data_IF_998370328411
#
_entry.id   IF_998370328411
#
_cell.length_a   1.000
_cell.length_b   1.000
_cell.length_c   1.000
_cell.angle_alpha   90.00
_cell.angle_beta   90.00
_cell.angle_gamma   90.00
#
_symmetry.space_group_name_H-M   'P 1'
#
loop_
_entity.id
_entity.type
_entity.pdbx_description
1 polymer ?
#
# COMPACT_ATOMS: atom_id res chain seq x y z
N UNK A 1 7.76 -0.76 -81.63
CA UNK A 1 6.71 -0.85 -80.79
C UNK A 1 6.74 1.01 -80.93
N UNK A 2 5.82 1.72 -80.76
CA UNK A 2 5.66 3.30 -81.11
C UNK A 2 6.30 3.97 -79.95
N UNK A 3 6.93 5.05 -79.90
CA UNK A 3 7.26 5.85 -78.69
C UNK A 3 6.42 5.98 -77.79
N UNK A 4 4.79 6.36 -78.44
CA UNK A 4 3.69 6.25 -77.53
C UNK A 4 3.09 5.09 -76.99
N UNK A 5 3.56 3.75 -76.88
CA UNK A 5 3.03 2.93 -76.66
C UNK A 5 4.19 2.50 -75.65
N UNK A 6 5.82 3.04 -75.40
CA UNK A 6 6.41 2.61 -74.29
C UNK A 6 6.03 3.51 -73.47
N UNK A 7 5.70 5.03 -73.58
CA UNK A 7 5.14 6.16 -72.78
C UNK A 7 4.43 5.58 -71.83
N UNK A 8 3.11 4.95 -72.35
CA UNK A 8 2.18 4.32 -71.94
C UNK A 8 2.42 3.50 -70.99
N UNK A 9 3.11 2.29 -71.46
CA UNK A 9 3.29 1.20 -70.75
C UNK A 9 4.22 1.38 -69.27
N UNK A 10 5.15 2.66 -69.34
CA UNK A 10 6.02 3.06 -68.19
C UNK A 10 4.61 3.70 -67.46
N UNK A 11 3.69 4.51 -67.41
CA UNK A 11 2.75 4.73 -66.80
C UNK A 11 2.07 4.02 -66.32
N UNK A 12 1.61 2.47 -66.51
CA UNK A 12 0.68 1.88 -66.48
C UNK A 12 1.65 0.99 -65.12
N UNK A 13 3.05 0.74 -66.01
CA UNK A 13 3.71 0.30 -64.80
C UNK A 13 4.22 1.42 -63.31
N UNK A 14 4.31 2.62 -63.55
CA UNK A 14 3.99 3.49 -62.49
C UNK A 14 3.13 3.26 -61.40
N UNK A 15 1.72 3.59 -62.27
CA UNK A 15 0.61 3.18 -61.89
C UNK A 15 0.95 1.72 -60.52
N UNK A 16 0.91 0.72 -60.84
CA UNK A 16 0.91 -0.48 -60.60
C UNK A 16 1.86 -0.51 -59.34
N UNK A 17 2.98 -0.16 -59.66
CA UNK A 17 4.22 0.68 -58.39
C UNK A 17 3.07 1.03 -57.57
N UNK A 18 3.04 2.06 -57.77
CA UNK A 18 2.23 3.13 -56.27
C UNK A 18 0.77 2.34 -56.08
N UNK A 19 0.55 1.26 -56.56
CA UNK A 19 -0.76 0.61 -56.09
C UNK A 19 -0.18 -0.51 -55.14
N UNK A 20 0.64 -1.25 -55.48
CA UNK A 20 1.40 -2.63 -54.95
C UNK A 20 1.92 -1.89 -53.82
N UNK A 21 2.96 -0.59 -53.62
CA UNK A 21 3.64 0.70 -52.77
C UNK A 21 2.16 0.70 -51.93
N UNK A 22 0.78 1.42 -52.15
CA UNK A 22 0.06 2.35 -51.14
C UNK A 22 -0.67 0.46 -50.73
N UNK A 23 -1.37 -0.45 -51.17
CA UNK A 23 -1.50 -1.56 -50.40
C UNK A 23 -0.42 -2.40 -49.78
N UNK A 24 0.78 -2.14 -49.79
CA UNK A 24 1.59 -2.89 -48.93
C UNK A 24 1.78 -1.72 -47.96
N UNK A 25 1.61 -0.78 -47.87
CA UNK A 25 1.72 0.17 -46.81
C UNK A 25 0.49 0.50 -46.07
N UNK A 26 -0.84 0.10 -46.60
CA UNK A 26 -2.19 -0.22 -46.08
C UNK A 26 -1.87 -1.59 -44.70
N UNK A 27 -1.19 -2.78 -45.99
CA UNK A 27 -0.92 -3.92 -45.08
C UNK A 27 -0.14 -4.25 -43.61
N UNK A 28 1.11 -2.60 -44.07
CA UNK A 28 1.64 -2.37 -43.17
C UNK A 28 1.60 -1.77 -41.62
N UNK A 29 0.73 -0.24 -42.20
CA UNK A 29 -0.09 0.23 -40.88
C UNK A 29 -1.10 -0.47 -40.49
N UNK A 30 -1.47 -1.56 -40.89
CA UNK A 30 -2.70 -2.43 -40.61
C UNK A 30 -2.09 -3.38 -39.54
N UNK A 31 -1.38 -3.87 -39.92
CA UNK A 31 -0.54 -5.04 -39.13
C UNK A 31 0.55 -4.11 -38.05
N UNK A 32 0.92 -3.04 -38.04
CA UNK A 32 1.88 -2.11 -36.91
C UNK A 32 0.49 -1.86 -36.15
N UNK A 33 -0.77 -1.71 -36.18
CA UNK A 33 -1.71 -1.89 -34.93
C UNK A 33 -1.84 -2.74 -34.19
N UNK A 34 -1.61 -3.79 -34.74
CA UNK A 34 -2.47 -5.33 -34.01
C UNK A 34 -0.72 -5.98 -33.56
N UNK A 35 0.92 -5.62 -33.90
CA UNK A 35 1.94 -5.96 -33.64
C UNK A 35 2.38 -5.52 -32.97
N UNK A 36 2.21 -5.52 -31.13
CA UNK A 36 3.35 -5.10 -30.38
C UNK A 36 3.19 -3.58 -30.11
N UNK A 37 2.00 -3.10 -29.29
CA UNK A 37 2.35 -2.09 -28.27
C UNK A 37 2.37 -2.93 -27.05
N UNK A 38 3.19 -3.80 -26.84
CA UNK A 38 3.84 -4.02 -25.31
C UNK A 38 4.01 -2.61 -24.83
N UNK A 39 3.24 -1.45 -24.55
CA UNK A 39 3.20 -0.42 -23.62
C UNK A 39 3.71 -0.87 -22.13
N UNK A 40 4.83 -0.74 -22.12
CA UNK A 40 5.52 -0.79 -20.62
C UNK A 40 4.31 -0.21 -19.65
N UNK A 41 4.11 -1.72 -19.30
CA UNK A 41 2.36 -1.58 -18.14
C UNK A 41 3.17 -1.21 -16.85
N UNK A 42 3.44 0.06 -16.95
CA UNK A 42 3.79 0.80 -15.45
C UNK A 42 2.25 0.97 -14.83
N UNK A 43 2.35 -0.29 -14.50
CA UNK A 43 1.29 -0.40 -12.82
C UNK A 43 1.23 0.71 -11.98
N UNK A 44 0.14 1.28 -11.28
CA UNK A 44 0.34 1.80 -10.15
C UNK A 44 0.91 1.28 -9.25
N UNK A 45 1.82 2.10 -8.62
CA UNK A 45 2.52 1.28 -7.50
C UNK A 45 1.43 1.22 -6.22
N UNK A 46 1.39 -0.01 -5.60
CA UNK A 46 0.48 -0.49 -4.84
C UNK A 46 1.06 -0.93 -3.08
N UNK A 47 0.35 0.17 -2.61
CA UNK A 47 1.17 1.10 -0.96
C UNK A 47 0.38 -0.10 0.03
N UNK A 48 -0.89 -0.66 -0.06
CA UNK A 48 -1.31 -1.29 1.51
C UNK A 48 -2.35 -2.19 0.72
N UNK A 49 -2.12 -3.25 1.76
CA UNK A 49 -3.29 -4.30 1.89
C UNK A 49 -3.41 -4.97 2.86
N UNK A 50 -5.12 -5.33 2.51
CA UNK A 50 -5.60 -5.26 3.99
C UNK A 50 -6.43 -6.62 3.53
N UNK A 51 -7.18 -7.69 4.91
CA UNK A 51 -7.49 -9.11 4.37
C UNK A 51 -8.61 -9.14 6.14
N UNK A 52 -9.58 -9.45 5.57
CA UNK A 52 -11.02 -9.48 6.85
C UNK A 52 -11.05 -10.93 6.55
N UNK A 53 -10.43 -11.84 6.01
CA UNK A 53 -10.87 -13.27 6.09
C UNK A 53 -9.64 -14.12 5.41
N UNK A 54 -10.15 -15.46 5.28
CA UNK A 54 -9.05 -16.07 4.24
C UNK A 54 -9.40 -15.85 2.21
N UNK A 55 -10.42 -15.10 2.66
CA UNK A 55 -10.63 -14.80 1.08
C UNK A 55 -10.54 -13.50 0.53
N UNK A 56 -11.07 -12.69 1.08
CA UNK A 56 -11.51 -11.26 1.18
C UNK A 56 -10.58 -10.53 1.25
N UNK A 57 -9.83 -9.57 0.26
CA UNK A 57 -8.28 -8.63 0.50
C UNK A 57 -8.84 -7.71 -0.28
N UNK A 58 -8.12 -6.53 0.10
CA UNK A 58 -8.16 -5.41 -0.65
C UNK A 58 -6.73 -4.80 -0.99
N UNK A 59 -6.12 -4.13 -1.45
CA UNK A 59 -5.27 -3.51 -1.96
C UNK A 59 -5.39 -1.97 -2.39
N UNK A 60 -4.72 -1.13 -1.87
CA UNK A 60 -4.78 0.50 -2.72
C UNK A 60 -3.63 0.77 -3.02
N UNK A 61 -3.57 2.18 -4.05
CA UNK A 61 -2.26 2.55 -4.33
C UNK A 61 -2.25 4.08 -5.31
N UNK A 62 -1.54 3.96 -6.21
CA UNK A 62 -1.62 5.59 -6.47
C UNK A 62 -2.74 5.84 -7.53
N UNK A 63 -2.57 7.24 -7.77
CA UNK A 63 -4.26 7.00 -8.72
C UNK A 63 -5.70 6.46 -8.47
N UNK A 64 -6.16 6.67 -7.30
CA UNK A 64 -7.14 5.89 -6.72
C UNK A 64 -7.17 4.22 -7.14
N UNK A 65 -6.05 3.95 -7.29
CA UNK A 65 -6.26 2.10 -7.52
C UNK A 65 -6.77 1.41 -6.39
N UNK A 66 -7.79 0.69 -6.40
CA UNK A 66 -8.32 -0.38 -5.41
C UNK A 66 -8.09 -1.53 -6.49
N UNK A 67 -7.63 -2.83 -5.64
CA UNK A 67 -7.80 -4.23 -6.51
C UNK A 67 -8.39 -4.85 -5.24
N UNK A 68 -9.02 -5.66 -5.45
CA UNK A 68 -10.19 -6.89 -4.74
C UNK A 68 -10.15 -8.08 -5.23
N UNK A 69 -10.29 -8.79 -4.11
CA UNK A 69 -9.57 -10.59 -4.05
C UNK A 69 -11.06 -11.00 -3.24
N UNK A 70 -11.82 -12.38 -3.93
CA UNK A 70 -12.72 -13.08 -3.00
C UNK A 70 -11.77 -14.54 -3.00
N UNK A 71 -10.55 -14.81 -3.63
CA UNK A 71 -9.97 -15.97 -3.53
C UNK A 71 -8.54 -16.13 -2.68
N UNK A 72 -8.64 -15.13 -1.83
CA UNK A 72 -7.14 -15.49 -1.02
C UNK A 72 -6.38 -14.91 -1.61
N UNK A 73 -6.31 -13.81 -2.46
CA UNK A 73 -5.19 -13.15 -3.47
C UNK A 73 -4.97 -13.94 -4.82
N UNK A 74 -5.41 -14.60 -5.10
CA UNK A 74 -5.55 -15.56 -6.29
C UNK A 74 -5.80 -15.00 -7.49
N UNK A 75 -6.49 -14.18 -7.45
CA UNK A 75 -7.21 -13.67 -8.43
C UNK A 75 -7.96 -12.25 -8.07
N UNK A 76 -7.41 -11.08 -8.84
CA UNK A 76 -7.68 -10.07 -8.29
C UNK A 76 -8.19 -8.60 -9.35
N UNK A 77 -9.31 -8.26 -8.68
CA UNK A 77 -10.05 -6.89 -10.06
C UNK A 77 -9.97 -5.80 -9.67
N UNK A 78 -10.40 -5.00 -10.25
CA UNK A 78 -9.92 -3.44 -9.84
C UNK A 78 -11.47 -3.27 -9.54
N UNK A 79 -11.77 -2.37 -8.65
CA UNK A 79 -12.89 -1.70 -8.16
C UNK A 79 -12.91 -0.02 -8.05
N UNK A 80 -13.82 1.01 -8.89
CA UNK A 80 -13.83 2.31 -8.77
C UNK A 80 -13.89 2.71 -7.52
N UNK A 81 -12.51 3.57 -7.54
CA UNK A 81 -12.64 4.50 -6.34
C UNK A 81 -13.38 5.49 -6.26
N UNK A 82 -13.79 6.16 -7.54
CA UNK A 82 -14.53 7.57 -7.57
C UNK A 82 -13.43 8.63 -7.01
N UNK A 83 -11.96 8.61 -7.56
CA UNK A 83 -11.15 9.40 -6.87
C UNK A 83 -9.63 9.03 -7.92
N UNK A 84 -9.08 10.06 -8.13
CA UNK A 84 -8.02 9.66 -8.64
C UNK A 84 -6.50 10.12 -7.79
N UNK A 85 -6.81 10.38 -6.39
CA UNK A 85 -5.98 10.70 -5.32
C UNK A 85 -5.58 9.38 -4.62
N UNK A 86 -4.10 9.35 -4.27
CA UNK A 86 -3.47 8.18 -3.94
C UNK A 86 -3.58 7.91 -2.54
N UNK A 87 -4.10 6.60 -2.70
CA UNK A 87 -4.56 5.70 -1.36
C UNK A 87 -3.44 5.15 -0.94
N UNK A 88 -3.20 5.55 0.31
CA UNK A 88 -1.98 5.13 1.09
C UNK A 88 -2.18 4.15 2.24
N UNK A 89 -3.70 3.76 2.69
CA UNK A 89 -3.75 3.03 3.58
C UNK A 89 -5.15 2.49 3.59
N UNK A 90 -5.41 1.41 3.69
CA UNK A 90 -6.59 0.31 3.72
C UNK A 90 -6.88 -0.80 5.47
N UNK A 91 -8.11 -0.75 5.72
CA UNK A 91 -8.55 -1.33 6.58
C UNK A 91 -10.02 -1.97 5.93
N UNK A 92 -9.72 -3.07 5.82
CA UNK A 92 -10.92 -4.66 5.72
C UNK A 92 -11.48 -4.44 6.90
N UNK A 93 -12.56 -4.11 7.18
CA UNK A 93 -13.26 -4.55 8.75
C UNK A 93 -14.65 -5.85 8.58
N UNK A 94 -14.99 -6.14 7.49
CA UNK A 94 -15.80 -7.37 6.80
C UNK A 94 -15.73 -7.32 5.20
N UNK A 95 -15.97 -8.63 5.09
CA UNK A 95 -16.11 -8.71 3.32
C UNK A 95 -17.22 -7.43 2.41
N UNK A 96 -17.98 -6.76 3.17
CA UNK A 96 -18.94 -5.98 2.71
C UNK A 96 -18.32 -4.61 3.13
N UNK A 97 -17.61 -4.45 4.23
CA UNK A 97 -17.32 -2.98 4.93
C UNK A 97 -15.37 -3.00 4.99
N UNK A 98 -15.02 -1.87 3.83
CA UNK A 98 -13.98 -1.35 3.74
C UNK A 98 -13.43 -0.10 3.90
N UNK A 99 -12.69 0.44 4.44
CA UNK A 99 -12.09 1.97 4.19
C UNK A 99 -10.32 2.16 3.88
N UNK A 100 -10.51 3.37 3.06
CA UNK A 100 -9.29 3.66 2.34
C UNK A 100 -9.08 5.06 2.57
N UNK A 101 -7.50 5.65 2.74
CA UNK A 101 -7.42 6.98 3.00
C UNK A 101 -6.47 7.50 2.17
N UNK A 102 -6.62 8.73 1.74
CA UNK A 102 -5.18 8.99 1.09
C UNK A 102 -4.85 10.63 1.32
N UNK A 103 -3.84 11.03 0.35
CA UNK A 103 -3.58 12.39 -0.20
C UNK A 103 -5.15 13.49 0.17
N UNK A 104 -4.49 14.38 0.39
CA UNK A 104 -5.58 15.66 0.36
C UNK A 104 -6.67 15.53 0.89
N UNK A 105 -7.15 14.43 2.21
CA UNK A 105 -7.71 14.03 3.60
C UNK A 105 -8.65 13.53 2.65
N UNK A 106 -8.41 12.11 1.66
CA UNK A 106 -9.04 11.57 0.93
C UNK A 106 -9.33 10.21 1.97
N UNK A 107 -10.57 9.88 2.23
CA UNK A 107 -11.04 9.29 3.29
C UNK A 107 -12.60 8.34 2.03
N UNK A 108 -12.33 7.34 1.69
CA UNK A 108 -13.74 6.54 1.13
C UNK A 108 -14.12 4.88 1.92
N UNK A 109 -15.42 4.83 1.88
CA UNK A 109 -15.98 3.50 2.53
C UNK A 109 -16.73 3.22 1.62
N UNK A 110 -16.48 1.40 1.87
CA UNK A 110 -17.90 0.72 1.00
C UNK A 110 -18.13 0.31 2.19
N UNK A 111 -19.74 0.10 1.65
CA UNK A 111 -20.41 -0.74 2.79
C UNK A 111 -21.07 -2.26 1.89
N UNK A 112 -20.75 -2.51 0.72
CA UNK A 112 -21.20 -3.35 -0.27
C UNK A 112 -20.05 -4.46 -0.81
N UNK A 113 -18.75 -4.77 -0.16
CA UNK A 113 -17.58 -5.03 -0.51
C UNK A 113 -17.04 -4.38 -2.12
N UNK A 114 -17.04 -3.05 -2.18
CA UNK A 114 -16.56 -2.71 -3.16
C UNK A 114 -17.25 -2.55 -4.74
N UNK A 115 -18.45 -2.86 -4.55
CA UNK A 115 -19.59 -2.75 -5.84
C UNK A 115 -19.77 -0.95 -5.93
N UNK A 116 -19.56 -0.04 -4.69
CA UNK A 116 -19.16 1.26 -4.63
C UNK A 116 -18.87 1.81 -3.36
N UNK A 117 -18.00 2.83 -3.75
CA UNK A 117 -17.25 3.20 -2.70
C UNK A 117 -17.65 5.06 -2.82
N UNK A 118 -18.02 4.90 -1.39
CA UNK A 118 -18.41 6.54 -0.87
C UNK A 118 -17.41 7.58 0.31
N UNK A 119 -17.08 8.69 -0.73
CA UNK A 119 -16.32 9.98 -0.02
C UNK A 119 -16.87 9.98 1.49
N UNK A 120 -15.95 9.92 2.76
CA UNK A 120 -16.46 10.27 3.97
C UNK A 120 -15.85 11.53 4.33
N UNK A 121 -16.41 12.44 4.56
CA UNK A 121 -15.68 14.06 5.22
C UNK A 121 -15.38 13.91 6.69
N UNK A 122 -13.91 14.14 6.38
CA UNK A 122 -13.41 14.40 7.96
C UNK A 122 -13.43 15.86 8.85
N UNK A 123 -13.27 16.64 7.72
CA UNK A 123 -13.19 18.32 7.62
C UNK A 123 -11.61 18.19 7.40
N UNK A 124 -10.92 17.45 7.32
CA UNK A 124 -9.21 18.15 7.22
C UNK A 124 -8.99 17.46 5.96
N UNK A 125 -7.82 18.17 5.64
CA UNK A 125 -7.17 18.03 4.18
C UNK A 125 -5.75 18.05 4.07
N UNK A 126 -5.56 17.21 4.71
CA UNK A 126 -3.96 16.64 5.17
C UNK A 126 -3.59 15.04 4.71
N UNK A 127 -2.62 15.41 4.74
CA UNK A 127 -1.62 13.32 3.85
C UNK A 127 -2.18 12.67 5.17
N UNK A 128 -2.91 11.79 4.67
CA UNK A 128 -3.51 10.25 5.47
C UNK A 128 -3.13 9.39 5.32
N UNK A 129 -1.71 8.62 6.61
CA UNK A 129 -1.20 7.10 5.95
C UNK A 129 -1.08 5.51 6.70
N UNK A 130 -2.09 5.72 7.24
CA UNK A 130 -2.97 4.61 7.64
C UNK A 130 -3.91 4.87 8.26
N UNK A 131 -4.84 3.85 8.46
CA UNK A 131 -6.66 3.39 8.98
C UNK A 131 -6.44 2.18 9.68
N UNK A 132 -7.16 2.55 11.20
CA UNK A 132 -7.33 1.27 11.61
C UNK A 132 -8.56 1.27 12.36
N UNK A 133 -9.25 -0.15 12.04
CA UNK A 133 -10.65 -0.66 13.07
C UNK A 133 -10.44 -1.51 14.05
N UNK A 134 -9.71 -1.50 14.90
CA UNK A 134 -10.04 -2.98 16.03
C UNK A 134 -11.24 -3.50 16.26
N UNK A 135 -11.96 -2.08 16.37
CA UNK A 135 -13.88 -2.76 16.30
C UNK A 135 -14.49 -2.08 14.88
N UNK A 136 -15.91 -2.56 14.80
CA UNK A 136 -16.40 -1.85 13.35
C UNK A 136 -16.98 -0.96 13.70
N UNK A 137 -17.33 -0.29 15.32
CA UNK A 137 -17.44 1.33 15.57
C UNK A 137 -16.29 2.04 16.36
N UNK A 138 -15.16 1.44 16.11
CA UNK A 138 -13.91 2.31 16.84
C UNK A 138 -12.75 2.18 15.93
N UNK A 139 -12.61 3.24 14.98
CA UNK A 139 -11.36 3.55 14.17
C UNK A 139 -10.81 4.79 14.38
N UNK A 140 -9.57 4.46 14.12
CA UNK A 140 -8.58 5.67 14.07
C UNK A 140 -7.72 5.96 12.06
N UNK A 141 -7.35 6.93 11.91
CA UNK A 141 -6.58 7.73 11.57
C UNK A 141 -5.36 8.18 11.12
N UNK A 142 -4.52 8.34 10.91
CA UNK A 142 -3.18 8.94 11.11
C UNK A 142 -2.74 9.60 9.83
N UNK A 143 -1.69 10.56 10.11
CA UNK A 143 -1.16 11.39 8.80
C UNK A 143 0.05 12.38 9.28
N UNK A 144 -0.13 13.37 8.48
CA UNK A 144 0.81 14.77 8.39
C UNK A 144 0.18 15.54 9.59
N UNK A 145 0.97 16.30 10.04
CA UNK A 145 0.93 17.22 11.39
C UNK A 145 0.74 16.39 12.69
N UNK A 146 1.37 15.14 12.85
CA UNK A 146 0.84 14.16 13.82
C UNK A 146 -0.60 13.65 14.00
N UNK A 147 -1.39 14.11 12.90
CA UNK A 147 -2.91 14.22 13.30
C UNK A 147 -3.23 12.70 13.53
N UNK A 148 -4.29 12.30 14.74
CA UNK A 148 -4.91 11.55 14.92
C UNK A 148 -6.44 11.72 15.16
N UNK A 149 -7.56 11.16 13.97
CA UNK A 149 -8.69 11.03 14.08
C UNK A 149 -8.92 10.07 14.70
N UNK A 150 -10.47 10.00 15.07
CA UNK A 150 -11.11 9.12 15.88
C UNK A 150 -12.60 8.71 15.55
N UNK A 151 -13.29 8.01 15.28
CA UNK A 151 -14.50 7.36 15.32
C UNK A 151 -15.13 6.36 16.43
N UNK A 152 -15.77 6.54 17.03
CA UNK A 152 -16.37 5.85 17.93
C UNK A 152 -18.01 5.44 17.46
N UNK A 153 -18.86 5.58 16.04
CA UNK A 153 -19.87 5.31 15.21
C UNK A 153 -19.90 4.84 14.00
N UNK A 154 -18.25 3.76 13.77
CA UNK A 154 -17.91 3.57 12.39
C UNK A 154 -18.08 4.23 11.13
N UNK A 155 -17.56 5.14 11.26
CA UNK A 155 -17.03 6.38 10.94
C UNK A 155 -18.17 7.19 10.05
N UNK A 156 -19.64 7.21 11.10
CA UNK A 156 -20.20 8.65 10.79
C UNK A 156 -19.51 10.14 11.67
N UNK A 157 -19.33 9.95 12.05
CA UNK A 157 -18.36 11.02 12.73
C UNK A 157 -16.99 10.82 12.72
N UNK A 158 -15.72 12.25 12.91
CA UNK A 158 -14.38 11.49 12.81
C UNK A 158 -14.14 12.63 13.56
N UNK A 159 -13.50 12.92 15.07
CA UNK A 159 -13.37 13.62 15.94
C UNK A 159 -11.29 13.52 15.82
N UNK A 160 -11.06 14.91 16.08
CA UNK A 160 -9.62 14.92 15.76
C UNK A 160 -9.10 15.20 17.81
N UNK A 161 -8.27 13.41 17.81
CA UNK A 161 -8.22 13.55 19.37
C UNK A 161 -6.33 13.67 19.87
N UNK A 162 -5.51 14.33 18.58
CA UNK A 162 -4.12 14.63 18.66
C UNK A 162 -3.59 15.61 17.31
N UNK A 163 -3.09 15.94 17.52
CA UNK A 163 -1.97 16.70 16.68
C UNK A 163 -2.99 17.52 15.86
N UNK A 164 -2.16 17.75 14.51
CA UNK A 164 -2.93 18.48 13.08
C UNK A 164 -2.46 20.43 13.28
N UNK A 165 -2.68 20.88 12.49
CA UNK A 165 -2.31 22.33 12.85
C UNK A 165 -3.34 23.10 13.48
N UNK A 166 -3.38 24.08 14.28
CA UNK A 166 -3.88 24.98 14.78
C UNK A 166 -5.12 26.03 13.74
N UNK A 167 -5.84 26.18 13.66
CA UNK A 167 -6.77 26.82 12.55
C UNK A 167 -5.82 27.99 11.56
N UNK A 168 -5.25 28.09 11.63
CA UNK A 168 -4.39 28.76 10.93
C UNK A 168 -4.36 28.92 9.40
N UNK A 169 -4.67 27.73 8.86
CA UNK A 169 -5.04 27.73 7.39
C UNK A 169 -6.68 27.87 7.22
N UNK A 170 -7.40 28.87 6.83
CA UNK A 170 -8.57 28.79 6.65
C UNK A 170 -8.50 27.78 5.43
N UNK A 171 -8.55 26.77 5.66
CA UNK A 171 -9.33 25.37 4.68
C UNK A 171 -10.36 25.42 3.82
N UNK A 172 -11.86 26.61 4.55
CA UNK A 172 -12.73 27.01 3.71
C UNK A 172 -12.67 27.68 2.61
N UNK A 173 -11.38 28.50 2.45
CA UNK A 173 -11.03 29.38 1.19
C UNK A 173 -10.66 28.46 0.06
N UNK A 174 -10.10 26.96 0.97
CA UNK A 174 -9.65 25.98 -0.50
C UNK A 174 -10.64 25.41 -1.21
N UNK A 175 -10.60 25.77 -2.55
CA UNK A 175 -11.31 25.09 -3.71
C UNK A 175 -11.64 23.45 -3.35
N UNK A 176 -12.58 22.58 -3.82
CA UNK A 176 -12.54 21.48 -3.89
C UNK A 176 -11.30 20.79 -4.85
N UNK A 177 -10.13 19.82 -4.42
CA UNK A 177 -8.71 19.23 -5.17
C UNK A 177 -7.49 20.45 -4.98
N UNK A 178 -8.26 21.62 -4.01
CA UNK A 178 -7.09 22.30 -3.66
C UNK A 178 -5.73 21.41 -2.86
N UNK A 179 -4.56 21.15 -2.44
CA UNK A 179 -4.16 20.69 -1.18
C UNK A 179 -3.78 22.35 -0.60
N UNK A 180 -3.38 21.94 0.65
CA UNK A 180 -2.63 22.82 1.71
C UNK A 180 -0.92 22.42 0.93
N UNK A 181 -0.47 23.68 0.72
CA UNK A 181 0.80 23.58 0.22
C UNK A 181 1.68 22.79 0.57
N UNK A 182 2.69 21.82 0.02
CA UNK A 182 3.58 21.35 0.71
C UNK A 182 4.72 22.01 1.79
N UNK A 183 4.79 23.32 1.15
CA UNK A 183 5.61 24.31 1.66
C UNK A 183 5.26 25.28 2.37
N UNK A 184 4.91 24.88 3.62
CA UNK A 184 5.24 26.02 5.06
C UNK A 184 6.99 26.54 4.96
N UNK A 185 7.00 27.58 5.07
CA UNK A 185 8.13 28.40 4.58
C UNK A 185 9.32 28.10 6.43
N UNK A 186 9.72 27.48 6.34
CA UNK A 186 11.11 27.57 7.24
C UNK A 186 10.60 27.94 9.04
N UNK A 187 9.85 27.16 9.48
CA UNK A 187 9.97 27.26 11.01
C UNK A 187 9.29 26.34 11.83
N UNK A 188 8.20 26.06 11.35
CA UNK A 188 7.57 24.92 12.00
C UNK A 188 8.04 23.59 11.48
N UNK A 189 8.57 22.41 12.30
CA UNK A 189 8.73 21.14 12.19
C UNK A 189 7.74 20.27 11.99
N UNK A 190 7.18 20.28 10.77
CA UNK A 190 5.90 18.82 10.49
C UNK A 190 6.71 18.12 10.77
N UNK A 191 5.65 17.25 11.55
CA UNK A 191 5.91 15.79 11.87
C UNK A 191 4.87 14.83 11.31
N UNK A 192 5.01 13.61 10.49
CA UNK A 192 4.28 13.14 9.89
C UNK A 192 4.18 11.44 10.99
N UNK A 193 3.00 11.44 11.13
CA UNK A 193 2.29 9.56 11.64
C UNK A 193 2.32 8.91 10.65
N UNK A 194 2.88 7.63 10.15
CA UNK A 194 3.18 6.70 8.96
C UNK A 194 2.51 5.30 9.15
N UNK A 195 2.27 5.08 10.42
CA UNK A 195 1.66 3.85 10.51
C UNK A 195 1.09 3.84 11.98
N UNK A 196 -0.09 3.16 12.36
CA UNK A 196 -0.94 3.10 13.38
C UNK A 196 -1.34 1.40 13.86
N UNK A 197 -0.88 1.21 15.10
CA UNK A 197 -1.92 -0.07 14.83
C UNK A 197 -2.50 -0.85 16.40
N UNK A 198 -3.17 -0.99 16.45
CA UNK A 198 -3.88 -1.34 17.73
C UNK A 198 -4.05 -2.75 18.47
N UNK A 199 -3.48 -2.72 19.61
CA UNK A 199 -3.88 -4.03 19.82
C UNK A 199 -5.47 -4.90 20.12
N UNK A 200 -6.20 -4.19 20.60
CA UNK A 200 -7.96 -3.74 21.14
C UNK A 200 -7.90 -2.61 20.85
N UNK A 201 -9.39 -2.27 21.21
CA UNK A 201 -9.68 -0.78 21.19
C UNK A 201 -9.46 0.08 22.40
N UNK A 202 -8.10 -0.26 23.06
CA UNK A 202 -7.92 0.88 24.64
C UNK A 202 -6.75 1.02 24.02
N UNK A 203 -5.33 -0.51 23.77
CA UNK A 203 -4.45 -0.22 23.38
C UNK A 203 -3.58 -0.28 21.89
N UNK A 204 -2.83 0.98 21.82
CA UNK A 204 -2.32 1.39 20.37
C UNK A 204 -1.33 2.07 20.34
N UNK A 205 -0.39 1.87 19.67
CA UNK A 205 0.52 2.22 18.83
C UNK A 205 0.61 3.05 17.57
N UNK A 206 1.47 4.57 17.52
CA UNK A 206 1.39 4.63 16.38
C UNK A 206 2.88 5.32 15.99
N UNK A 207 3.32 5.43 14.82
CA UNK A 207 5.54 5.39 14.69
C UNK A 207 5.04 6.44 13.31
N UNK A 208 6.21 7.28 13.24
CA UNK A 208 6.33 8.45 12.72
C UNK A 208 7.75 8.85 12.35
N UNK A 209 7.72 10.22 11.57
CA UNK A 209 9.00 10.84 11.41
C UNK A 209 10.49 11.34 12.91
N UNK A 210 11.34 11.49 12.41
CA UNK A 210 12.02 11.54 13.20
C UNK A 210 11.91 10.48 14.97
N UNK A 211 12.02 9.10 14.20
CA UNK A 211 11.75 8.30 15.50
C UNK A 211 10.55 8.35 16.46
N UNK A 212 9.55 9.00 16.12
CA UNK A 212 8.20 9.13 16.71
C UNK A 212 7.70 7.96 17.27
N UNK A 213 7.15 8.04 18.40
CA UNK A 213 6.22 6.93 18.52
C UNK A 213 5.41 7.18 19.71
N UNK A 214 4.27 6.81 19.52
CA UNK A 214 3.25 7.31 20.94
C UNK A 214 2.49 5.87 20.90
N UNK A 215 2.18 6.32 22.07
CA UNK A 215 1.25 5.00 22.71
C UNK A 215 0.14 5.41 23.64
N UNK A 216 -0.83 4.64 23.57
CA UNK A 216 -2.56 4.62 24.53
C UNK A 216 -2.84 3.54 25.00
N UNK A 217 -3.41 3.89 26.02
CA UNK A 217 -3.87 2.52 26.88
C UNK A 217 -5.26 2.98 27.03
N UNK A 218 -5.79 4.21 26.59
CA UNK A 218 -7.26 4.49 26.79
C UNK A 218 -8.34 4.84 25.70
N UNK A 219 -7.80 4.15 24.71
CA UNK A 219 -8.56 4.36 23.32
C UNK A 219 -8.10 5.47 22.75
N UNK A 220 -6.78 6.21 22.90
CA UNK A 220 -6.49 7.26 21.95
C UNK A 220 -7.23 8.82 22.60
N UNK A 221 -7.90 8.54 24.10
CA UNK A 221 -8.00 9.50 24.52
C UNK A 221 -6.62 10.68 24.62
N UNK A 222 -6.11 9.79 24.97
CA UNK A 222 -4.43 10.47 25.69
C UNK A 222 -3.41 9.55 24.82
N UNK A 223 -2.45 10.20 24.36
CA UNK A 223 -1.43 9.68 23.43
C UNK A 223 0.12 9.63 24.44
N UNK A 224 0.94 9.11 24.75
CA UNK A 224 2.37 9.48 25.52
C UNK A 224 3.33 9.36 24.52
N UNK A 225 4.26 9.78 24.20
CA UNK A 225 5.64 10.10 23.22
C UNK A 225 6.48 8.76 24.37
N UNK A 226 6.75 8.08 23.48
CA UNK A 226 7.40 7.14 24.29
C UNK A 226 9.18 6.97 23.34
N UNK A 227 10.90 7.00 23.97
CA UNK A 227 11.46 7.07 23.41
C UNK A 227 12.17 5.81 22.64
N UNK A 228 12.07 5.97 21.05
CA UNK A 228 12.44 5.01 20.22
C UNK A 228 14.23 4.38 20.28
N UNK A 229 14.91 5.75 20.85
CA UNK A 229 16.15 5.47 20.73
C UNK A 229 16.96 5.69 19.51
N UNK A 230 16.06 6.60 18.58
CA UNK A 230 16.63 6.99 17.10
C UNK A 230 15.71 8.12 16.66
N UNK A 231 16.70 8.58 15.79
CA UNK A 231 15.63 9.85 14.85
C UNK A 231 15.63 9.41 13.84
N UNK A 232 15.94 8.11 13.06
CA UNK A 232 15.55 7.52 11.48
C UNK A 232 13.69 7.71 11.51
N UNK A 233 12.68 7.89 10.30
CA UNK A 233 11.92 7.57 10.16
C UNK A 233 11.34 6.23 10.58
N UNK A 234 10.28 6.48 11.18
CA UNK A 234 9.84 5.09 12.00
C UNK A 234 8.28 4.95 10.63
N UNK A 235 8.37 3.85 9.47
CA UNK A 235 8.02 3.68 8.59
C UNK A 235 6.26 3.03 9.12
N UNK A 236 6.98 1.49 9.90
CA UNK A 236 5.39 0.62 10.28
C UNK A 236 5.64 -0.05 11.45
N UNK A 237 4.52 -0.19 11.92
CA UNK A 237 4.74 -1.13 13.56
C UNK A 237 4.03 -2.10 13.50
N UNK A 238 3.90 -3.33 13.93
CA UNK A 238 3.40 -4.40 14.54
C UNK A 238 3.51 -4.98 15.78
N UNK A 239 2.26 -5.30 16.75
CA UNK A 239 2.75 -6.28 18.25
C UNK A 239 2.36 -7.45 17.61
N UNK A 240 3.34 -8.79 18.31
CA UNK A 240 2.24 -9.80 19.03
C UNK A 240 1.68 -10.04 19.55
N UNK A 241 1.51 -9.24 20.67
CA UNK A 241 1.03 -8.98 21.67
C UNK A 241 1.62 -7.80 22.78
N UNK A 242 0.70 -7.86 23.84
CA UNK A 242 1.01 -6.21 24.25
C UNK A 242 2.14 -5.92 24.93
N UNK A 243 3.03 -7.11 24.79
CA UNK A 243 4.80 -6.98 25.37
C UNK A 243 5.75 -6.36 24.58
N UNK A 244 5.76 -7.57 23.17
CA UNK A 244 6.48 -7.94 22.22
C UNK A 244 6.06 -7.26 20.35
N UNK A 245 7.09 -6.42 20.46
CA UNK A 245 6.25 -5.48 19.18
C UNK A 245 7.90 -5.19 18.18
N UNK A 246 7.70 -4.69 17.22
CA UNK A 246 8.44 -4.36 16.46
C UNK A 246 8.04 -3.17 15.51
N UNK A 247 9.18 -1.90 15.37
CA UNK A 247 8.84 -1.08 14.57
C UNK A 247 10.12 -1.31 13.55
N UNK A 248 9.86 -0.73 12.16
CA UNK A 248 10.82 -0.66 10.66
C UNK A 248 10.97 0.52 10.72
N UNK A 249 11.92 1.02 10.01
CA UNK A 249 11.59 2.21 9.19
C UNK A 249 13.01 2.60 8.23
N UNK A 250 13.67 3.60 7.78
CA UNK A 250 14.66 4.53 6.80
C UNK A 250 16.06 4.03 7.44
N UNK A 251 16.89 3.87 6.94
CA UNK A 251 18.20 3.78 7.57
C UNK A 251 18.21 1.92 8.10
N UNK A 252 18.10 1.45 8.00
CA UNK A 252 18.21 0.25 8.34
C UNK A 252 17.24 -0.28 9.57
N UNK A 253 16.56 0.75 10.09
CA UNK A 253 16.00 0.51 11.06
C UNK A 253 14.93 -0.10 11.05
N UNK A 254 14.99 -1.41 12.18
CA UNK A 254 14.31 -1.97 12.67
C UNK A 254 14.44 -2.11 14.55
N UNK A 255 13.68 -1.87 15.22
CA UNK A 255 13.33 -1.64 16.42
C UNK A 255 12.56 -2.81 17.00
N UNK A 256 12.88 -3.33 18.33
CA UNK A 256 12.13 -4.39 18.77
C UNK A 256 12.11 -3.95 20.49
N UNK A 257 11.17 -4.32 20.88
CA UNK A 257 10.16 -4.12 22.23
C UNK A 257 9.69 -5.53 22.88
N UNK A 258 9.97 -5.48 23.68
CA UNK A 258 9.46 -7.10 24.66
C UNK A 258 8.59 -6.22 25.91
N UNK A 259 8.33 -5.13 26.60
CA UNK A 259 7.80 -4.12 27.63
C UNK A 259 6.61 -3.26 26.72
N UNK A 260 6.29 -3.57 25.92
CA UNK A 260 4.97 -2.69 25.66
C UNK A 260 5.51 -1.32 24.73
N UNK A 261 6.54 -1.35 24.10
CA UNK A 261 7.53 0.34 24.04
C UNK A 261 7.74 1.14 25.01
N UNK A 262 8.00 -0.13 26.45
CA UNK A 262 8.65 1.17 27.86
C UNK A 262 9.85 1.51 27.17
N UNK A 263 10.81 0.17 26.34
CA UNK A 263 12.24 0.50 25.90
C UNK A 263 11.33 -0.34 24.77
N UNK A 264 13.18 0.31 23.54
CA UNK A 264 13.25 -0.49 22.59
C UNK A 264 14.42 -0.22 21.66
N UNK A 265 14.71 -1.59 21.72
CA UNK A 265 16.10 -1.82 21.35
C UNK A 265 16.27 -1.88 19.59
N UNK A 266 17.53 -1.50 18.85
CA UNK A 266 17.65 -2.03 17.74
C UNK A 266 18.67 -3.12 17.21
N UNK A 267 18.06 -3.89 16.22
CA UNK A 267 18.34 -5.28 15.97
C UNK A 267 18.96 -5.06 14.58
N UNK A 268 19.69 -5.87 14.44
CA UNK A 268 20.89 -6.01 13.43
C UNK A 268 20.24 -6.35 11.73
N UNK A 269 19.68 -5.98 10.76
CA UNK A 269 18.97 -6.17 9.91
C UNK A 269 19.55 -7.24 9.16
N UNK A 270 18.80 -8.22 8.38
CA UNK A 270 19.34 -9.09 7.48
C UNK A 270 20.51 -8.61 6.97
N UNK A 271 19.21 -7.55 5.58
CA UNK A 271 20.15 -6.51 4.72
C UNK A 271 19.83 -5.19 5.01
N UNK A 272 21.10 -4.29 4.93
CA UNK A 272 20.83 -2.76 4.76
C UNK A 272 20.31 -2.30 4.14
N UNK A 273 19.21 -2.09 4.51
CA UNK A 273 17.50 -1.36 3.20
C UNK A 273 16.85 -0.36 4.43
N UNK A 274 15.86 0.09 3.72
CA UNK A 274 15.04 0.81 3.88
C UNK A 274 14.03 -0.20 3.89
N UNK A 275 13.01 -0.43 5.00
CA UNK A 275 12.17 -1.17 5.35
C UNK A 275 10.75 -0.62 5.42
N UNK A 276 9.42 -1.16 4.90
CA UNK A 276 8.51 -0.55 4.60
C UNK A 276 6.90 -1.33 5.24
N UNK A 277 7.57 -1.90 5.44
CA UNK A 277 6.37 -2.90 6.06
C UNK A 277 6.74 -4.06 6.71
N UNK A 278 5.99 -4.13 8.03
CA UNK A 278 6.17 -5.38 8.90
C UNK A 278 5.07 -6.27 9.44
N UNK A 279 5.00 -7.48 9.70
CA UNK A 279 3.48 -8.08 9.99
C UNK A 279 4.23 -9.26 11.23
N UNK A 280 3.34 -9.35 11.92
CA UNK A 280 3.52 -11.17 12.52
C UNK A 280 2.32 -11.73 12.00
N UNK A 281 2.97 -13.47 11.80
CA UNK A 281 2.27 -14.41 11.81
C UNK A 281 1.36 -15.02 13.01
N UNK A 282 -0.05 -14.87 13.10
CA UNK A 282 -1.12 -14.91 14.06
C UNK A 282 -1.81 -15.86 13.77
N UNK A 283 -2.05 -17.34 12.85
CA UNK A 283 -3.19 -17.71 12.65
C UNK A 283 -2.29 -19.15 12.26
N UNK A 284 -2.85 -20.22 12.10
CA UNK A 284 -2.50 -21.77 11.43
C UNK A 284 -2.62 -22.09 12.47
N UNK A 285 -3.24 -24.02 12.10
CA UNK A 285 -3.39 -24.85 12.72
C UNK A 285 -1.85 -25.32 14.01
N UNK A 286 -0.79 -24.97 13.39
CA UNK A 286 0.56 -25.18 13.64
C UNK A 286 0.67 -23.67 14.53
N UNK A 287 0.17 -22.88 15.23
CA UNK A 287 0.45 -22.31 16.30
C UNK A 287 1.89 -21.94 16.94
N UNK A 288 2.86 -23.34 16.89
CA UNK A 288 4.07 -23.46 16.93
C UNK A 288 5.10 -21.92 16.83
N UNK A 289 5.04 -21.33 15.78
CA UNK A 289 5.64 -20.12 14.67
C UNK A 289 4.75 -19.23 14.77
N UNK A 290 5.35 -18.24 15.68
CA UNK A 290 4.56 -16.50 15.65
C UNK A 290 5.64 -15.68 14.94
N UNK A 291 6.81 -16.15 13.48
CA UNK A 291 7.15 -15.17 13.20
C UNK A 291 6.85 -13.83 12.27
N UNK A 292 7.59 -12.82 12.48
CA UNK A 292 7.54 -11.22 12.35
C UNK A 292 8.10 -12.12 10.70
N UNK A 293 7.81 -10.75 9.72
CA UNK A 293 7.90 -10.31 8.39
C UNK A 293 8.34 -9.04 8.24
N UNK A 294 9.40 -8.61 7.56
CA UNK A 294 9.56 -7.53 6.90
C UNK A 294 10.05 -7.39 5.65
N UNK A 295 9.40 -6.35 5.03
CA UNK A 295 9.79 -6.07 2.94
C UNK A 295 10.04 -4.68 3.35
N UNK A 296 10.91 -4.39 2.13
CA UNK A 296 11.98 -3.21 2.06
C UNK A 296 12.21 -3.18 0.95
N UNK A 297 13.39 -2.86 -0.16
CA UNK A 297 14.40 -2.67 -1.18
C UNK A 297 14.44 -3.89 -1.79
N UNK A 298 14.58 -4.82 -2.51
CA UNK A 298 14.40 -5.95 -2.75
C UNK A 298 14.82 -7.02 -1.48
N UNK A 299 14.12 -6.90 -0.80
CA UNK A 299 14.15 -8.06 0.37
C UNK A 299 12.36 -7.99 0.87
N UNK A 300 12.45 -9.33 1.13
CA UNK A 300 11.40 -9.77 2.57
C UNK A 300 12.19 -10.65 3.36
N UNK A 301 12.43 -10.62 4.81
CA UNK A 301 13.12 -11.07 5.75
C UNK A 301 11.81 -11.56 6.87
N UNK A 302 12.46 -12.39 7.70
CA UNK A 302 11.55 -12.38 8.70
C UNK A 302 12.61 -12.65 9.99
N UNK A 303 11.95 -13.01 10.73
CA UNK A 303 12.44 -13.38 12.64
C UNK A 303 11.59 -14.49 13.00
N UNK A 304 12.19 -15.40 12.82
CA UNK A 304 11.99 -16.51 13.23
C UNK A 304 11.87 -17.05 15.14
N UNK A 305 10.60 -17.16 15.50
CA UNK A 305 10.77 -17.31 17.07
C UNK A 305 11.28 -18.87 17.58
N UNK A 306 11.22 -19.72 16.76
CA UNK A 306 11.71 -21.30 16.42
C UNK A 306 12.38 -22.11 16.45
N UNK A 307 13.88 -21.99 16.17
CA UNK A 307 14.53 -23.37 16.29
C UNK A 307 15.67 -23.26 16.61
N UNK A 308 16.06 -24.52 17.54
CA UNK A 308 16.94 -24.43 18.39
C UNK A 308 18.56 -24.74 17.00
N UNK A 309 19.68 -24.65 17.35
CA UNK A 309 19.79 -23.62 18.26
C UNK A 309 19.39 -22.30 17.69
N UNK A 310 19.22 -21.18 18.44
CA UNK A 310 18.39 -20.07 18.63
C UNK A 310 19.24 -18.96 17.47
N UNK A 311 18.71 -18.88 16.68
CA UNK A 311 18.54 -17.68 15.59
C UNK A 311 17.98 -16.71 16.09
N UNK A 312 18.14 -15.93 16.97
CA UNK A 312 17.22 -14.93 17.44
C UNK A 312 17.65 -13.66 16.47
N UNK A 313 17.74 -13.56 14.92
CA UNK A 313 18.26 -13.23 14.00
C UNK A 313 17.18 -12.60 12.69
N UNK A 314 17.10 -11.62 12.12
CA UNK A 314 16.59 -11.81 10.87
C UNK A 314 17.20 -12.43 9.63
N UNK A 315 16.74 -13.24 8.89
CA UNK A 315 16.98 -14.01 7.74
C UNK A 315 16.20 -14.03 6.96
N UNK A 316 16.38 -14.06 5.50
CA UNK A 316 16.27 -14.07 4.00
C UNK A 316 15.18 -15.72 3.96
N UNK A 317 13.94 -15.73 3.28
CA UNK A 317 13.10 -16.62 2.89
C UNK A 317 14.33 -17.91 1.77
N UNK A 318 14.17 -19.14 2.29
CA UNK A 318 14.82 -20.28 1.69
C UNK A 318 14.59 -20.18 0.78
N UNK A 319 13.70 -20.15 -0.01
CA UNK A 319 13.02 -20.45 -1.03
C UNK A 319 12.35 -18.62 -2.18
N UNK A 320 13.21 -18.17 -2.00
CA UNK A 320 12.93 -16.74 -3.25
C UNK A 320 13.26 -17.44 -4.18
N UNK A 321 12.34 -17.79 -5.71
CA UNK A 321 13.03 -18.03 -6.84
C UNK A 321 12.33 -16.53 -7.27
N UNK A 322 12.27 -15.40 -6.84
CA UNK A 322 12.02 -13.83 -7.76
C UNK A 322 13.09 -13.10 -7.57
N UNK A 323 13.76 -12.78 -8.82
CA UNK A 323 14.51 -11.83 -8.15
C UNK A 323 13.80 -10.13 -8.26
N UNK A 324 13.86 -9.86 -6.90
CA UNK A 324 13.25 -8.60 -6.54
C UNK A 324 14.36 -7.20 -6.18
N UNK A 325 15.77 -8.07 -6.21
CA UNK A 325 16.61 -7.25 -5.62
C UNK A 325 16.33 -5.39 -6.19
N UNK A 326 16.12 -5.18 -7.39
CA UNK A 326 15.64 -3.97 -7.18
C UNK A 326 14.34 -3.49 -7.16
N UNK A 327 13.29 -4.05 -6.34
CA UNK A 327 12.11 -3.61 -6.52
C UNK A 327 11.55 -3.11 -5.00
N UNK A 328 10.85 -1.83 -4.74
CA UNK A 328 10.50 -1.76 -3.76
C UNK A 328 9.33 -2.96 -3.32
N UNK A 329 8.85 -3.27 -1.95
CA UNK A 329 8.01 -3.97 -1.20
C UNK A 329 7.52 -3.11 -0.30
N UNK A 330 6.59 -2.43 -0.35
CA UNK A 330 6.12 -1.36 0.43
C UNK A 330 4.91 -1.80 1.63
N UNK A 331 4.04 -3.13 1.84
CA UNK A 331 3.41 -3.75 2.65
C UNK A 331 3.22 -5.08 2.86
N UNK A 332 2.99 -5.90 3.64
CA UNK A 332 3.29 -7.13 3.59
C UNK A 332 1.86 -7.40 4.73
N UNK A 333 1.07 -8.33 4.55
CA UNK A 333 0.31 -8.85 5.81
C UNK A 333 -0.02 -10.76 5.01
N UNK A 334 -0.07 -11.39 6.30
CA UNK A 334 -0.76 -12.28 6.24
C UNK A 334 -2.73 -12.25 6.37
N UNK A 335 -2.75 -13.37 5.53
CA UNK A 335 -4.67 -13.95 5.35
C UNK A 335 -4.76 -14.82 6.71
N UNK A 336 -5.97 -14.05 7.52
CA UNK A 336 -6.16 -13.62 8.83
C UNK A 336 -6.25 -15.40 9.53
N UNK A 337 -7.15 -16.19 8.76
CA UNK A 337 -7.49 -17.35 9.24
C UNK A 337 -6.57 -18.13 9.36
N UNK A 338 -5.82 -18.71 8.16
CA UNK A 338 -4.63 -19.90 8.14
C UNK A 338 -3.56 -19.14 8.83
N UNK A 339 -3.40 -17.86 8.57
CA UNK A 339 -2.10 -17.63 8.64
C UNK A 339 -1.04 -17.86 8.12
N UNK A 340 -1.35 -18.55 6.79
CA UNK A 340 0.34 -19.51 6.02
C UNK A 340 0.12 -18.85 4.84
N UNK A 341 -0.30 -18.07 4.41
CA UNK A 341 -0.73 -17.33 3.34
C UNK A 341 -0.29 -15.89 3.36
N UNK A 342 0.48 -15.46 3.39
CA UNK A 342 0.59 -13.63 2.79
C UNK A 342 0.68 -13.12 1.47
N UNK A 343 0.16 -11.99 1.24
CA UNK A 343 0.55 -10.79 0.50
C UNK A 343 1.51 -9.62 0.87
N UNK A 344 2.41 -9.64 -0.22
CA UNK A 344 3.78 -8.41 -0.17
C UNK A 344 3.22 -7.71 -1.40
N UNK A 345 2.72 -5.86 -1.20
CA UNK A 345 2.07 -5.32 -2.47
C UNK A 345 4.09 -4.44 -2.80
N UNK A 346 4.08 -3.82 -3.85
CA UNK A 346 5.03 -2.74 -4.03
C UNK A 346 4.68 -2.02 -5.41
N UNK A 347 6.20 -1.66 -5.40
CA UNK A 347 5.82 -0.75 -6.78
C UNK A 347 6.00 -1.76 -8.31
N UNK A 348 5.25 -0.78 -9.48
CA UNK A 348 4.96 -1.08 -10.85
C UNK A 348 4.07 -2.32 -10.44
N UNK A 349 3.02 -2.19 -9.69
CA UNK A 349 2.21 -3.18 -9.71
C UNK A 349 2.01 -4.53 -8.92
N UNK A 350 3.13 -4.47 -8.34
CA UNK A 350 3.67 -6.05 -8.12
C UNK A 350 2.81 -6.64 -6.98
N UNK A 351 2.58 -7.73 -6.81
CA UNK A 351 1.72 -8.22 -5.23
C UNK A 351 2.28 -9.94 -5.71
N UNK A 352 3.01 -10.11 -4.85
CA UNK A 352 3.85 -11.51 -4.28
C UNK A 352 3.01 -12.22 -3.52
N UNK A 353 2.26 -13.17 -3.85
CA UNK A 353 2.03 -14.45 -2.87
C UNK A 353 3.00 -15.03 -1.92
N UNK A 354 2.81 -15.62 -0.42
CA UNK A 354 3.51 -16.66 -0.32
C UNK A 354 2.26 -17.88 0.09
N UNK A 355 2.64 -18.93 -0.07
CA UNK A 355 2.11 -20.32 0.16
C UNK A 355 3.44 -20.50 1.75
N UNK A 356 2.34 -21.43 2.76
CA UNK A 356 3.33 -22.44 3.81
C UNK A 356 4.10 -21.53 4.18
N UNK A 357 3.59 -20.50 5.13
CA UNK A 357 3.64 -19.67 6.45
C UNK A 357 4.81 -18.84 6.02
N UNK A 358 4.62 -17.90 4.52
CA UNK A 358 5.73 -17.12 4.26
C UNK A 358 7.00 -17.50 3.41
N UNK A 359 7.41 -18.34 3.47
CA UNK A 359 8.59 -18.52 3.18
C UNK A 359 9.29 -18.77 1.76
N UNK A 360 8.32 -19.42 0.81
CA UNK A 360 8.34 -19.28 -0.62
C UNK A 360 7.51 -17.85 -1.39
N UNK A 361 7.83 -17.40 -2.00
CA UNK A 361 7.08 -16.42 -2.75
C UNK A 361 6.50 -16.51 -4.42
N UNK A 362 5.62 -16.09 -4.81
CA UNK A 362 5.37 -15.94 -6.00
C UNK A 362 4.86 -14.72 -6.60
N UNK A 363 5.13 -14.44 -8.11
CA UNK A 363 3.92 -13.34 -7.96
C UNK A 363 3.06 -13.27 -8.63
N UNK A 364 1.75 -12.45 -8.24
CA UNK A 364 0.46 -13.06 -8.86
C UNK A 364 0.44 -11.87 -10.50
N UNK A 365 -0.50 -12.00 -11.16
CA UNK A 365 -0.26 -11.42 -11.98
C UNK A 365 -2.50 -11.06 -11.78
N UNK A 366 -2.40 -10.06 -12.92
CA UNK A 366 -4.13 -9.29 -12.64
C UNK A 366 -3.87 -8.03 -13.66
N UNK A 367 -5.10 -7.94 -14.56
CA UNK A 367 -5.01 -7.15 -15.24
C UNK A 367 -4.77 -6.02 -15.19
N UNK A 368 -4.47 -5.56 -16.81
CA UNK A 368 -4.58 -3.73 -16.57
C UNK A 368 -5.38 -3.23 -16.38
N UNK A 369 -5.37 -2.04 -15.68
CA UNK A 369 -6.46 -0.60 -16.20
C UNK A 369 -7.06 -0.80 -17.22
N UNK A 370 -8.35 -0.48 -17.65
CA UNK A 370 -8.81 -0.18 -18.79
C UNK A 370 -8.79 1.30 -19.28
N UNK A 371 -8.79 1.70 -19.89
CA UNK A 371 -9.11 3.22 -20.15
C UNK A 371 -10.42 3.78 -19.32
N UNK A 372 -11.50 2.90 -19.86
CA UNK A 372 -13.21 3.55 -19.00
C UNK A 372 -12.45 3.41 -17.37
N UNK A 373 -11.70 2.32 -16.79
CA UNK A 373 -11.59 2.15 -15.32
C UNK A 373 -10.81 3.33 -15.38
N UNK A 374 -9.49 4.24 -15.78
CA UNK A 374 -8.85 5.36 -15.58
C UNK A 374 -9.17 6.26 -15.93
N UNK A 375 -10.68 6.52 -16.43
CA UNK A 375 -11.25 7.97 -16.39
C UNK A 375 -12.39 7.79 -15.66
N UNK A 376 -12.93 6.74 -15.45
CA UNK A 376 -14.05 6.79 -14.00
C UNK A 376 -13.50 7.41 -12.16
N UNK A 377 -12.46 7.31 -12.40
CA UNK A 377 -11.26 7.78 -11.42
C UNK A 377 -11.33 9.54 -11.15
N UNK A 378 -11.43 10.45 -12.55
CA UNK A 378 -11.38 11.52 -12.60
C UNK A 378 -12.98 12.20 -12.53
#
# INVERSE_FOLDING_TARGET
MSFRLRVILICIFMAVVVAISYWYMQITTGRVEEEVVETWRLRDHLLAVSFCNDTAGWVVGQYGTILATTDGGKKWSYQNSGTNRDLVGVYAVSPEVVWAVGHGGTVIKTADGGASWKKVTTGMRYLFNDVKFPSPQEGWIVGQYEIILHTTDGGGNWEKVHGGEPAALDISQLKEGELVAEDFGQEEEVHTLNSIYFLNPQTGWTVGEYGTILHTTDGGKTWTKLKSGTEHTLIDVDFLDQNFGFAVGLDNTILKTTDGGSSWTAESPYKKTHYYGITFRRGGPDIIRKDAFAVGQGIIAYYAFLKKPYLQNWMAPTEMKLNIEYNWLYKVKFITRTGEEAIAVGEDGMILRAATGGYSWEMMDYPAKTVEQVLANN
#
